data_IF_527042625777
#
_entry.id   IF_527042625777
#
_cell.length_a   1.000
_cell.length_b   1.000
_cell.length_c   1.000
_cell.angle_alpha   90.00
_cell.angle_beta   90.00
_cell.angle_gamma   90.00
#
_symmetry.space_group_name_H-M   'P 1'
#
loop_
_entity.id
_entity.type
_entity.pdbx_description
1 polymer ?
#
# COMPACT_ATOMS: atom_id res chain seq x y z
N UNK A 1 -6.67 -13.98 -41.20
CA UNK A 1 -6.96 -13.37 -40.19
C UNK A 1 -7.35 -14.17 -39.24
N UNK A 2 -6.05 -14.35 -38.53
CA UNK A 2 -5.70 -15.23 -37.39
C UNK A 2 -6.20 -15.05 -35.58
N UNK A 3 -7.56 -16.17 -35.69
CA UNK A 3 -8.34 -16.01 -34.36
C UNK A 3 -7.60 -16.06 -32.84
N UNK A 4 -7.41 -15.30 -32.24
CA UNK A 4 -6.61 -15.77 -31.21
C UNK A 4 -7.74 -16.17 -29.95
N UNK A 5 -7.49 -17.80 -29.91
CA UNK A 5 -8.52 -18.31 -29.06
C UNK A 5 -7.51 -17.96 -27.55
N UNK A 6 -8.69 -17.07 -27.03
CA UNK A 6 -8.49 -17.02 -25.20
C UNK A 6 -8.85 -18.38 -24.52
N UNK A 7 -7.91 -19.01 -24.15
CA UNK A 7 -7.89 -20.38 -23.03
C UNK A 7 -8.18 -19.29 -22.15
N UNK A 8 -9.36 -19.55 -21.95
CA UNK A 8 -10.06 -19.47 -20.05
C UNK A 8 -9.75 -20.47 -19.51
N UNK A 9 -8.67 -20.10 -18.57
CA UNK A 9 -8.26 -20.47 -17.47
C UNK A 9 -9.00 -21.04 -16.51
N UNK A 10 -9.98 -21.69 -16.54
CA UNK A 10 -10.65 -22.90 -15.77
C UNK A 10 -10.08 -22.86 -14.19
N UNK A 11 -10.33 -21.96 -13.21
CA UNK A 11 -10.06 -21.77 -12.05
C UNK A 11 -10.69 -23.24 -11.29
N UNK A 12 -10.12 -23.97 -11.41
CA UNK A 12 -10.29 -25.69 -11.25
C UNK A 12 -9.88 -25.41 -9.59
N UNK A 13 -11.09 -25.13 -8.82
CA UNK A 13 -11.34 -25.32 -6.98
C UNK A 13 -10.58 -26.41 -6.57
N UNK A 14 -9.04 -25.12 -6.13
CA UNK A 14 -8.24 -26.70 -5.18
C UNK A 14 -9.19 -27.08 -3.60
N UNK A 15 -9.66 -28.08 -3.97
CA UNK A 15 -10.23 -28.95 -2.35
C UNK A 15 -9.28 -28.47 -1.14
N UNK A 16 -9.54 -27.62 -0.48
CA UNK A 16 -8.76 -27.87 0.85
C UNK A 16 -8.25 -28.94 1.57
N UNK A 17 -7.44 -29.36 1.19
CA UNK A 17 -6.88 -30.81 1.94
C UNK A 17 -6.77 -30.24 3.36
N UNK A 18 -7.73 -30.37 4.83
CA UNK A 18 -7.60 -30.22 5.92
C UNK A 18 -6.58 -31.27 6.30
N UNK A 19 -5.92 -32.01 5.77
CA UNK A 19 -5.51 -32.96 6.15
C UNK A 19 -4.15 -32.62 6.59
N UNK A 20 -3.69 -31.29 7.22
CA UNK A 20 -2.99 -30.79 8.44
C UNK A 20 -3.48 -30.75 9.72
N UNK A 21 -4.65 -30.97 10.43
CA UNK A 21 -5.11 -30.81 11.62
C UNK A 21 -4.78 -32.08 12.32
N UNK A 22 -3.82 -32.83 12.11
CA UNK A 22 -3.91 -34.31 13.03
C UNK A 22 -2.22 -34.57 13.48
N UNK A 23 -1.05 -33.51 13.39
CA UNK A 23 -0.20 -33.70 13.98
C UNK A 23 0.11 -33.01 15.45
N UNK A 24 -0.13 -33.51 15.90
CA UNK A 24 -0.02 -33.17 17.94
C UNK A 24 0.22 -31.89 18.31
N UNK A 25 0.15 -31.34 19.66
CA UNK A 25 0.51 -30.03 19.69
C UNK A 25 1.84 -29.47 19.61
N UNK A 26 2.13 -29.13 18.45
CA UNK A 26 3.70 -28.29 17.80
C UNK A 26 3.97 -27.72 18.87
N UNK A 27 4.96 -27.97 19.97
CA UNK A 27 5.49 -27.37 20.97
C UNK A 27 6.21 -25.94 20.42
N UNK A 28 5.84 -24.74 20.85
CA UNK A 28 5.85 -23.64 20.52
C UNK A 28 7.48 -23.25 19.98
N UNK A 29 8.34 -23.75 20.80
CA UNK A 29 9.39 -23.82 20.62
C UNK A 29 10.56 -24.90 20.09
N UNK A 30 9.40 -25.98 19.04
CA UNK A 30 9.91 -26.71 18.14
C UNK A 30 10.04 -26.05 16.70
N UNK A 31 11.78 -26.32 16.07
CA UNK A 31 11.61 -26.20 14.64
C UNK A 31 10.63 -26.69 13.42
N UNK A 32 10.12 -25.89 12.88
CA UNK A 32 9.18 -26.39 11.84
C UNK A 32 9.98 -27.22 10.70
N UNK A 33 9.53 -28.39 10.39
CA UNK A 33 10.54 -28.76 9.07
C UNK A 33 9.61 -27.91 7.69
N UNK A 34 11.07 -27.94 7.06
CA UNK A 34 10.67 -27.53 5.87
C UNK A 34 9.22 -27.76 4.67
N UNK A 35 9.12 -29.03 4.89
CA UNK A 35 8.38 -30.03 4.20
C UNK A 35 6.55 -29.47 4.61
N UNK A 36 6.27 -28.75 5.34
CA UNK A 36 5.76 -28.12 6.19
C UNK A 36 4.99 -26.83 5.60
N UNK A 37 6.22 -25.93 4.76
CA UNK A 37 6.33 -24.91 4.78
C UNK A 37 5.44 -24.84 3.39
N UNK A 38 5.11 -23.28 3.07
CA UNK A 38 4.26 -23.41 1.73
C UNK A 38 5.45 -23.15 0.71
N UNK A 39 5.18 -24.11 -0.51
CA UNK A 39 6.08 -24.13 -1.82
C UNK A 39 6.74 -22.90 -2.19
N UNK A 40 6.21 -21.79 -2.25
CA UNK A 40 7.27 -20.49 -2.38
C UNK A 40 8.49 -20.35 -1.19
N UNK A 41 8.11 -20.83 0.11
CA UNK A 41 9.15 -20.27 0.80
C UNK A 41 10.22 -21.64 0.83
N UNK A 42 9.47 -22.74 0.55
CA UNK A 42 10.63 -23.94 0.12
C UNK A 42 11.66 -23.42 -1.03
N UNK A 43 11.24 -23.15 -2.14
CA UNK A 43 11.82 -22.77 -3.41
C UNK A 43 12.90 -21.77 -3.02
N UNK A 44 12.19 -20.77 -2.59
CA UNK A 44 13.68 -19.86 -1.85
C UNK A 44 14.75 -20.02 -1.15
N UNK A 45 14.40 -21.28 -0.25
CA UNK A 45 15.19 -21.07 1.23
C UNK A 45 16.14 -22.50 -0.33
N UNK A 46 15.58 -23.27 -0.87
CA UNK A 46 16.65 -24.06 -2.02
C UNK A 46 17.19 -23.08 -2.80
N UNK A 47 16.75 -21.77 -3.40
CA UNK A 47 17.28 -21.25 -4.20
C UNK A 47 18.92 -20.53 -3.11
N UNK A 48 18.43 -20.56 -2.32
CA UNK A 48 19.31 -19.65 -1.33
C UNK A 48 20.43 -20.49 -1.31
N UNK A 49 19.99 -21.76 -0.84
CA UNK A 49 20.90 -22.92 -0.31
C UNK A 49 21.75 -22.98 -1.72
N UNK A 50 21.15 -23.19 -2.54
CA UNK A 50 22.15 -23.33 -3.95
C UNK A 50 23.29 -22.67 -4.45
N UNK A 51 22.66 -21.20 -4.26
CA UNK A 51 23.68 -19.70 -4.14
C UNK A 51 24.77 -19.76 -3.29
N UNK A 52 24.80 -20.85 -2.01
CA UNK A 52 26.04 -20.92 -1.21
C UNK A 52 26.78 -21.79 -1.61
N UNK A 53 28.49 -21.50 -2.15
CA UNK A 53 29.20 -22.13 -2.88
C UNK A 53 30.17 -22.64 -1.82
N UNK A 54 30.26 -24.15 -1.25
CA UNK A 54 31.17 -24.54 -0.12
C UNK A 54 30.06 -25.29 1.21
N UNK A 55 30.92 -25.48 2.25
CA UNK A 55 30.01 -26.06 3.38
C UNK A 55 29.28 -24.85 3.77
N UNK A 56 27.98 -26.02 4.03
CA UNK A 56 26.88 -25.09 4.64
C UNK A 56 27.11 -24.62 6.09
N UNK A 57 26.94 -23.67 7.26
CA UNK A 57 26.49 -23.55 8.11
C UNK A 57 25.77 -24.73 8.92
N UNK A 58 25.99 -24.71 10.19
CA UNK A 58 24.54 -25.64 10.72
C UNK A 58 23.01 -24.36 10.91
N UNK A 59 23.61 -23.35 10.49
CA UNK A 59 22.77 -22.03 11.22
C UNK A 59 22.74 -21.18 9.97
N UNK A 60 21.69 -21.07 9.53
CA UNK A 60 21.75 -20.16 8.45
C UNK A 60 20.74 -19.16 7.88
N UNK A 61 21.00 -17.75 8.52
CA UNK A 61 20.06 -16.39 8.57
C UNK A 61 19.94 -16.01 7.17
N UNK A 62 18.28 -15.54 6.92
CA UNK A 62 17.53 -15.47 5.50
C UNK A 62 16.93 -14.72 5.77
N UNK A 63 16.58 -13.53 4.66
CA UNK A 63 16.54 -12.04 4.74
C UNK A 63 14.56 -12.79 4.58
N UNK A 64 13.81 -11.95 5.58
CA UNK A 64 12.82 -12.18 5.77
C UNK A 64 12.02 -12.01 4.10
N UNK A 65 11.48 -12.74 3.66
CA UNK A 65 10.42 -12.35 2.06
C UNK A 65 9.28 -11.56 2.15
N UNK A 66 9.04 -11.17 3.42
CA UNK A 66 7.55 -10.45 3.47
C UNK A 66 7.56 -9.44 3.87
N UNK A 67 8.95 -8.80 4.25
CA UNK A 67 9.55 -7.41 4.78
C UNK A 67 10.11 -6.79 3.43
N UNK A 68 10.13 -4.99 3.62
CA UNK A 68 10.75 -4.34 2.73
C UNK A 68 12.21 -4.80 2.99
N UNK A 69 12.66 -4.74 2.40
CA UNK A 69 14.71 -4.66 3.01
C UNK A 69 14.98 -2.80 2.72
N UNK A 70 15.81 -2.31 3.67
CA UNK A 70 16.52 -1.54 3.22
C UNK A 70 18.07 -1.73 2.55
N UNK A 71 18.19 -1.19 1.45
CA UNK A 71 19.36 -1.26 0.59
C UNK A 71 20.24 0.16 1.24
N UNK A 72 21.22 0.24 0.06
CA UNK A 72 22.48 0.69 0.13
C UNK A 72 21.68 2.50 0.43
N UNK A 73 22.50 3.22 1.33
CA UNK A 73 21.90 4.82 1.02
C UNK A 73 21.92 5.37 -0.64
N UNK A 74 21.30 6.40 -0.47
CA UNK A 74 21.00 6.96 -2.01
C UNK A 74 21.81 8.11 -2.10
N UNK A 75 22.36 7.67 -3.24
CA UNK A 75 23.20 9.39 -3.19
C UNK A 75 22.73 10.56 -2.90
N UNK A 76 21.76 10.88 -3.57
CA UNK A 76 20.70 12.02 -2.73
C UNK A 76 20.62 12.88 -1.26
N UNK A 77 21.18 11.18 -0.74
CA UNK A 77 21.40 11.74 0.78
C UNK A 77 22.62 12.62 1.43
N UNK A 78 23.59 12.41 0.36
CA UNK A 78 25.07 13.09 0.95
C UNK A 78 24.63 14.65 0.49
N UNK A 79 23.74 14.72 -0.20
CA UNK A 79 23.38 16.76 -0.88
C UNK A 79 22.60 16.99 0.20
N UNK A 80 21.59 16.19 0.80
CA UNK A 80 20.55 16.69 1.52
C UNK A 80 21.06 16.55 2.82
N UNK A 81 22.30 16.41 3.29
CA UNK A 81 22.24 15.66 4.86
C UNK A 81 21.53 14.64 4.99
N UNK A 82 19.88 14.28 4.86
CA UNK A 82 19.09 13.56 5.33
C UNK A 82 19.28 12.51 4.93
N UNK A 83 19.86 11.03 5.65
CA UNK A 83 19.89 9.54 5.60
C UNK A 83 18.57 8.94 4.82
N UNK A 84 18.52 9.15 3.03
CA UNK A 84 17.83 8.37 2.64
C UNK A 84 18.39 6.83 1.95
N UNK A 85 17.47 6.07 1.89
CA UNK A 85 17.88 4.62 1.62
C UNK A 85 16.70 4.06 0.51
N UNK A 86 17.46 3.45 -0.19
CA UNK A 86 16.70 2.36 -1.35
C UNK A 86 15.94 1.80 -0.31
N UNK A 87 14.49 1.83 -0.78
CA UNK A 87 13.34 0.25 -0.14
C UNK A 87 12.85 -0.56 -1.16
N UNK A 88 14.01 -1.53 -0.92
CA UNK A 88 13.62 -2.80 -1.60
C UNK A 88 12.18 -3.67 -1.63
N UNK A 89 11.01 -3.83 -2.26
CA UNK A 89 9.79 -4.51 -2.13
C UNK A 89 10.05 -5.75 -1.07
N UNK A 90 8.93 -5.81 -0.97
CA UNK A 90 9.08 -7.04 -0.08
C UNK A 90 8.84 -8.15 -1.43
N UNK A 91 9.60 -9.28 -1.67
CA UNK A 91 9.75 -10.46 -2.62
C UNK A 91 8.57 -11.50 -2.76
N UNK A 92 7.81 -11.44 -2.11
CA UNK A 92 6.57 -12.02 -1.86
C UNK A 92 4.93 -10.68 -1.61
N UNK A 93 4.44 -10.51 -2.48
CA UNK A 93 3.47 -9.30 -2.31
C UNK A 93 2.55 -9.50 -1.18
N UNK A 94 2.10 -8.48 -0.88
CA UNK A 94 1.02 -8.24 0.18
C UNK A 94 -0.36 -8.93 -0.33
N UNK A 95 -0.91 -9.21 -0.99
CA UNK A 95 -1.75 -9.99 -1.53
C UNK A 95 -1.66 -11.44 -1.42
N UNK A 96 -0.53 -11.98 -2.00
CA UNK A 96 -0.20 -12.94 -1.77
C UNK A 96 0.32 -13.90 -0.26
N UNK A 97 1.18 -12.96 0.75
CA UNK A 97 1.06 -12.81 1.83
C UNK A 97 -0.57 -13.23 2.55
N UNK A 98 -1.75 -12.08 2.30
CA UNK A 98 -2.76 -12.74 2.95
C UNK A 98 -3.28 -14.34 2.64
N UNK A 99 -3.41 -14.59 1.29
CA UNK A 99 -3.16 -15.78 0.64
C UNK A 99 -2.81 -17.16 1.84
N UNK A 100 -1.22 -17.09 2.26
CA UNK A 100 -0.59 -17.51 3.06
C UNK A 100 -1.31 -17.55 4.22
N UNK A 101 -1.26 -16.87 5.27
CA UNK A 101 -1.81 -16.69 6.47
C UNK A 101 -3.40 -16.97 6.39
N UNK A 102 -4.05 -16.95 5.37
CA UNK A 102 -5.14 -18.11 5.22
C UNK A 102 -5.73 -18.71 5.31
N UNK A 103 -4.16 -19.55 4.86
CA UNK A 103 -3.95 -21.46 4.31
C UNK A 103 -2.93 -21.94 5.68
N UNK A 104 -1.57 -21.39 5.95
CA UNK A 104 -1.05 -21.85 6.87
C UNK A 104 -0.84 -20.66 8.64
N UNK A 105 -0.63 -21.57 9.65
CA UNK A 105 -0.25 -21.02 10.51
C UNK A 105 0.55 -19.79 10.51
N UNK A 106 0.15 -18.74 11.68
CA UNK A 106 0.95 -17.33 11.31
C UNK A 106 2.45 -17.47 12.21
N UNK A 107 2.93 -18.43 13.21
CA UNK A 107 3.98 -18.75 13.68
C UNK A 107 4.53 -19.61 12.95
N UNK A 108 4.39 -20.41 11.72
CA UNK A 108 5.14 -21.08 10.56
C UNK A 108 5.59 -20.18 9.67
N UNK A 109 5.13 -19.16 9.27
CA UNK A 109 5.14 -18.39 8.29
C UNK A 109 6.28 -17.21 9.14
N UNK A 110 7.17 -16.72 8.06
CA UNK A 110 8.28 -15.25 8.36
C UNK A 110 7.05 -13.71 9.21
N UNK A 111 7.57 -13.41 9.66
CA UNK A 111 6.64 -12.71 10.45
C UNK A 111 6.23 -11.27 9.34
N UNK A 112 4.91 -11.13 9.54
CA UNK A 112 4.33 -10.52 8.71
C UNK A 112 3.81 -9.01 8.92
N UNK A 113 3.41 -8.35 8.63
CA UNK A 113 3.08 -6.84 9.10
C UNK A 113 1.44 -6.99 9.15
N UNK A 114 0.65 -7.85 8.90
CA UNK A 114 -0.38 -8.59 9.25
C UNK A 114 -0.76 -9.63 9.88
N UNK A 115 0.46 -10.26 10.49
CA UNK A 115 0.42 -11.46 11.73
C UNK A 115 0.34 -10.42 13.04
N UNK A 116 -0.50 -11.08 13.96
CA UNK A 116 -0.65 -10.37 15.44
C UNK A 116 0.43 -10.26 16.02
N UNK A 117 0.52 -8.96 16.90
CA UNK A 117 1.48 -8.31 17.42
C UNK A 117 2.10 -9.33 18.41
N UNK A 118 3.53 -9.30 18.25
CA UNK A 118 4.03 -10.17 19.13
C UNK A 118 4.65 -11.56 18.31
N UNK A 119 4.00 -11.47 17.30
CA UNK A 119 4.25 -13.08 16.69
C UNK A 119 5.75 -13.19 16.19
N UNK A 120 6.10 -14.43 16.98
CA UNK A 120 7.44 -15.06 16.40
C UNK A 120 7.71 -15.94 15.69
N UNK A 121 8.60 -15.88 14.31
CA UNK A 121 8.49 -17.07 13.42
C UNK A 121 9.19 -17.93 14.02
N UNK A 122 8.64 -19.46 14.33
CA UNK A 122 9.46 -20.46 14.36
C UNK A 122 10.37 -20.77 13.31
N UNK A 123 11.79 -21.09 13.91
CA UNK A 123 12.95 -21.48 13.24
C UNK A 123 12.51 -22.55 12.01
N UNK A 124 13.16 -22.74 10.86
CA UNK A 124 13.01 -23.75 9.70
C UNK A 124 13.99 -24.85 9.90
N UNK A 125 13.77 -26.52 9.95
CA UNK A 125 14.75 -27.60 10.20
C UNK A 125 14.12 -27.94 8.32
N UNK A 126 15.45 -27.75 7.72
CA UNK A 126 16.09 -27.87 6.45
C UNK A 126 17.08 -29.55 6.63
N UNK A 127 16.65 -30.39 5.87
CA UNK A 127 17.46 -31.31 6.25
C UNK A 127 18.58 -31.62 4.54
N UNK A 128 20.24 -30.97 4.62
CA UNK A 128 20.73 -31.00 3.65
C UNK A 128 21.23 -32.27 3.40
N UNK A 129 20.56 -33.61 2.67
CA UNK A 129 21.01 -34.57 1.87
C UNK A 129 21.44 -35.43 3.02
N UNK A 130 21.72 -36.55 2.54
CA UNK A 130 22.78 -37.39 3.49
C UNK A 130 24.29 -37.12 3.18
N UNK A 131 25.27 -37.00 3.42
CA UNK A 131 26.05 -36.70 3.43
C UNK A 131 27.00 -37.91 3.70
N UNK A 132 28.30 -38.56 3.36
CA UNK A 132 28.91 -39.84 3.95
C UNK A 132 29.19 -39.98 5.21
N UNK A 133 28.73 -39.03 6.08
CA UNK A 133 28.59 -39.49 7.86
C UNK A 133 27.48 -38.89 7.84
N UNK A 134 26.35 -38.73 7.60
CA UNK A 134 25.01 -39.28 8.15
C UNK A 134 24.00 -37.84 7.47
N UNK A 135 22.66 -38.21 8.17
CA UNK A 135 21.62 -36.65 7.91
C UNK A 135 21.88 -35.31 8.51
N UNK A 136 22.70 -34.38 7.64
CA UNK A 136 23.11 -33.01 8.31
C UNK A 136 21.60 -32.03 8.25
N UNK A 137 21.32 -31.47 9.51
CA UNK A 137 20.47 -30.84 9.15
C UNK A 137 20.84 -29.35 9.72
N UNK A 138 20.09 -28.40 8.86
CA UNK A 138 20.40 -27.25 9.34
C UNK A 138 19.22 -26.22 9.09
N UNK A 139 19.10 -25.59 10.62
CA UNK A 139 18.47 -24.65 10.90
C UNK A 139 18.41 -23.39 10.27
N UNK A 140 17.29 -23.10 9.84
CA UNK A 140 17.11 -21.30 9.25
C UNK A 140 16.28 -20.59 9.82
N UNK A 141 16.76 -19.24 10.39
CA UNK A 141 16.67 -18.06 11.03
C UNK A 141 15.89 -17.16 10.00
N UNK A 142 14.52 -16.51 9.75
CA UNK A 142 14.43 -15.43 9.74
C UNK A 142 14.75 -14.46 10.13
N UNK A 143 15.37 -13.48 9.09
CA UNK A 143 15.81 -12.21 9.58
C UNK A 143 15.14 -10.84 9.14
N UNK A 144 15.29 -9.83 9.85
CA UNK A 144 14.49 -8.59 9.50
C UNK A 144 13.46 -8.16 10.99
N UNK A 145 13.95 -6.55 11.00
CA UNK A 145 12.94 -5.93 11.87
C UNK A 145 11.86 -5.28 11.22
N UNK A 146 10.46 -5.74 11.32
CA UNK A 146 9.66 -4.42 11.12
C UNK A 146 10.40 -2.98 11.11
N UNK A 147 9.34 -2.33 10.46
CA UNK A 147 9.50 -0.54 10.88
C UNK A 147 9.29 -0.50 11.94
N UNK A 148 10.27 0.52 13.04
CA UNK A 148 9.46 0.76 14.05
C UNK A 148 8.41 1.78 14.54
N UNK A 149 8.38 2.49 13.37
CA UNK A 149 7.43 3.48 13.21
C UNK A 149 5.74 2.96 13.28
N UNK A 150 5.93 1.51 12.10
CA UNK A 150 4.51 0.84 12.37
C UNK A 150 4.01 -0.42 13.60
N UNK A 151 5.17 -0.70 14.20
CA UNK A 151 4.90 -1.11 15.21
C UNK A 151 4.39 -0.51 16.20
N UNK A 152 4.92 0.55 16.75
CA UNK A 152 4.60 1.74 17.64
C UNK A 152 2.70 1.93 17.42
N UNK A 153 2.61 2.41 15.97
CA UNK A 153 1.36 2.48 15.41
C UNK A 153 0.07 1.16 15.77
N UNK A 154 0.65 0.21 15.57
CA UNK A 154 -0.16 -0.93 16.05
C UNK A 154 -0.11 -1.07 17.33
N UNK A 155 0.92 -1.12 18.48
CA UNK A 155 0.71 -0.95 20.08
C UNK A 155 -0.28 0.15 20.47
N UNK A 156 -0.02 1.63 20.03
CA UNK A 156 -0.88 2.93 19.92
C UNK A 156 -2.10 2.02 20.05
N UNK A 157 -2.58 1.72 18.76
CA UNK A 157 -3.69 1.48 18.07
C UNK A 157 -4.75 0.31 19.49
N UNK A 158 -4.11 -0.54 19.84
CA UNK A 158 -4.27 -1.54 20.46
C UNK A 158 -4.55 -1.63 22.00
N UNK A 159 -3.23 -0.32 22.25
CA UNK A 159 -3.56 0.28 23.64
C UNK A 159 -4.72 1.25 23.92
N UNK A 160 -5.85 1.52 22.84
CA UNK A 160 -6.64 2.61 23.01
C UNK A 160 -7.30 1.91 23.12
N UNK A 161 -7.72 0.59 22.51
CA UNK A 161 -8.62 -0.55 22.95
C UNK A 161 -8.80 -1.30 24.31
N UNK A 162 -7.82 -1.05 25.19
CA UNK A 162 -7.83 -1.95 26.22
C UNK A 162 -8.10 -0.85 27.61
N UNK A 163 -8.65 0.33 27.35
CA UNK A 163 -8.64 1.15 28.49
C UNK A 163 -10.23 0.41 29.02
N UNK A 164 -10.56 -0.34 30.14
CA UNK A 164 -11.71 -0.46 30.57
C UNK A 164 -12.81 0.68 30.59
N UNK A 165 -13.81 0.79 29.77
CA UNK A 165 -15.17 1.53 29.97
C UNK A 165 -15.63 1.41 31.68
N UNK A 166 -14.51 1.69 32.73
CA UNK A 166 -15.27 1.69 34.11
C UNK A 166 -14.42 3.07 34.86
N UNK A 167 -14.91 4.33 34.72
CA UNK A 167 -14.91 4.86 35.72
C UNK A 167 -15.97 6.21 35.30
N UNK A 168 -16.99 6.00 35.75
CA UNK A 168 -18.02 7.39 36.26
C UNK A 168 -17.68 8.71 36.86
N UNK A 169 -17.29 9.47 35.71
CA UNK A 169 -17.63 11.14 35.70
C UNK A 169 -17.65 12.04 35.16
N UNK A 170 -19.22 12.43 35.08
CA UNK A 170 -19.89 13.35 34.16
C UNK A 170 -19.11 14.13 34.18
N UNK A 171 -18.42 14.33 32.55
CA UNK A 171 -18.25 16.09 32.28
C UNK A 171 -18.19 14.95 30.75
N UNK A 172 -18.85 15.98 29.91
CA UNK A 172 -19.46 15.49 28.35
C UNK A 172 -18.09 16.05 28.09
N UNK A 173 -17.48 15.04 27.78
CA UNK A 173 -16.20 15.28 26.87
C UNK A 173 -16.75 14.61 25.85
N UNK A 174 -17.17 15.10 24.45
CA UNK A 174 -17.65 15.08 23.41
C UNK A 174 -16.24 14.68 22.27
N UNK A 175 -15.87 12.83 22.64
CA UNK A 175 -14.98 12.22 21.63
C UNK A 175 -15.73 12.26 20.37
N UNK A 176 -15.62 13.64 19.92
CA UNK A 176 -16.15 13.39 18.61
C UNK A 176 -15.67 12.68 17.60
N UNK A 177 -16.34 11.32 17.24
CA UNK A 177 -16.05 10.26 16.12
C UNK A 177 -15.76 11.00 15.27
N UNK A 178 -14.65 10.65 14.61
CA UNK A 178 -13.65 10.86 13.55
C UNK A 178 -14.55 10.53 12.65
N UNK A 179 -15.61 11.38 12.23
CA UNK A 179 -16.47 10.74 11.07
C UNK A 179 -15.72 10.68 9.73
N UNK A 180 -16.41 9.67 8.63
CA UNK A 180 -15.95 9.56 7.48
C UNK A 180 -14.81 10.91 6.71
N UNK A 181 -15.46 12.17 7.19
CA UNK A 181 -15.28 13.34 6.81
C UNK A 181 -14.44 14.49 7.90
N UNK A 182 -13.79 13.73 9.27
CA UNK A 182 -13.21 14.67 10.17
C UNK A 182 -12.14 14.97 9.40
N UNK A 183 -11.84 16.46 9.52
CA UNK A 183 -10.38 16.54 8.77
C UNK A 183 -10.27 16.68 7.51
N UNK A 184 -11.34 17.22 6.66
CA UNK A 184 -11.49 17.52 5.37
C UNK A 184 -11.69 19.33 6.08
N UNK A 185 -10.99 19.83 5.45
CA UNK A 185 -11.44 21.62 5.28
C UNK A 185 -12.81 21.94 4.99
N UNK A 186 -12.95 21.25 3.92
CA UNK A 186 -14.25 21.86 3.26
C UNK A 186 -14.79 20.20 2.82
N UNK A 187 -15.96 20.35 2.66
CA UNK A 187 -17.13 18.58 3.11
C UNK A 187 -17.18 18.27 1.97
N UNK A 188 -17.48 19.37 0.83
CA UNK A 188 -17.73 19.36 -0.19
C UNK A 188 -17.57 20.16 -1.49
N UNK A 189 -16.93 20.20 -2.05
CA UNK A 189 -16.27 20.93 -3.24
C UNK A 189 -17.21 21.81 -4.21
N UNK A 190 -18.33 21.63 -4.05
CA UNK A 190 -19.44 21.95 -5.07
C UNK A 190 -19.14 21.79 -6.59
N UNK A 191 -19.58 21.82 -7.58
CA UNK A 191 -20.10 21.62 -8.97
C UNK A 191 -18.78 22.38 -9.49
N UNK A 192 -18.53 22.76 -10.57
CA UNK A 192 -17.54 24.25 -11.22
C UNK A 192 -18.51 24.84 -11.57
N UNK A 193 -19.94 25.10 -11.88
CA UNK A 193 -20.94 25.43 -11.98
C UNK A 193 -21.09 26.15 -11.04
N UNK A 194 -21.44 25.67 -9.86
CA UNK A 194 -22.09 26.54 -8.40
C UNK A 194 -20.67 27.90 -7.89
N UNK A 195 -19.27 26.86 -7.78
CA UNK A 195 -18.64 27.65 -7.62
C UNK A 195 -18.03 29.12 -8.18
N UNK A 196 -18.61 28.88 -9.86
CA UNK A 196 -18.25 29.74 -10.42
C UNK A 196 -19.36 30.89 -10.62
N UNK A 197 -20.40 30.71 -10.01
CA UNK A 197 -21.75 30.92 -9.97
C UNK A 197 -21.63 32.49 -10.23
N UNK A 198 -21.09 33.47 -8.62
CA UNK A 198 -20.65 34.22 -8.55
C UNK A 198 -20.19 35.21 -9.52
N UNK A 199 -19.11 34.80 -10.18
CA UNK A 199 -18.58 35.56 -10.84
C UNK A 199 -19.20 35.50 -12.62
N UNK A 200 -19.43 34.30 -12.78
CA UNK A 200 -20.98 34.67 -13.91
C UNK A 200 -22.16 35.17 -13.76
N UNK A 201 -22.47 35.64 -12.53
CA UNK A 201 -23.27 36.77 -12.28
C UNK A 201 -22.71 37.82 -12.52
N UNK A 202 -21.83 38.58 -11.82
CA UNK A 202 -20.60 39.97 -12.33
C UNK A 202 -20.37 39.71 -13.66
N UNK A 203 -20.01 39.26 -14.14
CA UNK A 203 -19.69 39.01 -15.47
C UNK A 203 -20.84 39.33 -16.43
N UNK A 204 -21.85 39.28 -16.05
CA UNK A 204 -23.50 39.37 -16.94
C UNK A 204 -23.48 40.94 -16.06
N UNK A 205 -23.27 41.48 -14.82
CA UNK A 205 -23.82 42.80 -14.89
C UNK A 205 -23.33 44.25 -15.33
N UNK A 206 -21.64 43.25 -15.99
CA UNK A 206 -20.39 43.89 -16.20
C UNK A 206 -20.97 44.10 -18.13
N UNK A 207 -21.02 42.95 -18.31
CA UNK A 207 -21.86 43.17 -19.88
C UNK A 207 -23.03 44.34 -19.99
N UNK A 208 -24.07 43.92 -18.89
CA UNK A 208 -25.39 44.92 -18.94
C UNK A 208 -24.98 46.44 -18.62
N UNK A 209 -24.38 46.69 -18.10
CA UNK A 209 -23.68 47.97 -17.84
C UNK A 209 -22.94 48.68 -18.97
N UNK A 210 -22.18 47.59 -19.67
CA UNK A 210 -21.48 48.05 -20.49
C UNK A 210 -22.22 48.11 -21.62
N UNK A 211 -23.44 47.63 -21.95
CA UNK A 211 -24.21 47.59 -22.90
C UNK A 211 -24.56 49.15 -23.40
N UNK A 212 -25.25 49.99 -23.04
CA UNK A 212 -25.42 51.26 -23.66
C UNK A 212 -24.10 51.97 -24.28
N UNK A 213 -23.25 51.80 -24.03
CA UNK A 213 -21.93 52.67 -24.13
C UNK A 213 -21.47 51.92 -25.71
N UNK A 214 -21.41 50.24 -25.54
CA UNK A 214 -21.69 49.74 -26.93
C UNK A 214 -22.30 50.30 -28.01
N UNK A 215 -23.76 50.52 -27.40
CA UNK A 215 -24.60 50.76 -28.66
C UNK A 215 -24.57 52.35 -28.98
N UNK A 216 -24.12 53.06 -28.42
CA UNK A 216 -23.75 54.45 -28.64
C UNK A 216 -22.33 54.27 -29.54
N UNK A 217 -21.54 53.67 -29.55
CA UNK A 217 -20.37 53.34 -30.29
C UNK A 217 -20.85 53.24 -31.28
N UNK A 218 -22.05 51.77 -31.57
CA UNK A 218 -22.27 51.31 -32.76
C UNK A 218 -23.14 52.22 -33.61
N UNK A 219 -23.73 53.10 -33.19
CA UNK A 219 -25.14 54.07 -33.64
C UNK A 219 -24.03 54.91 -34.31
N UNK A 220 -22.62 55.72 -33.22
CA UNK A 220 -22.05 56.66 -33.57
C UNK A 220 -21.25 56.15 -35.15
N UNK A 221 -20.84 54.79 -35.08
CA UNK A 221 -19.97 54.16 -36.28
C UNK A 221 -20.84 54.39 -37.39
N UNK A 222 -22.06 53.78 -37.36
CA UNK A 222 -23.21 53.75 -38.65
C UNK A 222 -23.48 55.12 -39.12
N UNK A 223 -22.99 56.52 -38.22
CA UNK A 223 -23.52 57.74 -38.71
C UNK A 223 -22.41 58.20 -39.18
N UNK A 224 -21.11 57.97 -38.86
CA UNK A 224 -19.96 58.10 -38.86
C UNK A 224 -19.72 58.04 -40.74
N UNK A 225 -20.13 56.74 -40.28
CA UNK A 225 -20.10 55.55 -41.62
C UNK A 225 -20.57 56.29 -42.85
N UNK A 226 -22.44 56.76 -42.42
CA UNK A 226 -23.13 57.55 -43.05
C UNK A 226 -22.62 58.95 -43.79
N UNK A 227 -22.09 59.52 -42.81
CA UNK A 227 -21.35 60.96 -43.36
C UNK A 227 -20.45 61.10 -44.40
N UNK A 228 -19.15 59.81 -44.29
CA UNK A 228 -18.12 59.46 -44.74
C UNK A 228 -18.88 58.97 -46.42
N UNK A 229 -19.85 58.33 -46.68
CA UNK A 229 -20.48 57.92 -47.73
C UNK A 229 -21.13 58.37 -48.37
N UNK A 230 -21.60 60.01 -48.14
CA UNK A 230 -22.23 60.80 -48.87
C UNK A 230 -21.57 61.92 -50.17
N UNK A 231 -22.10 61.69 -51.27
CA UNK A 231 -21.13 62.26 -52.02
C UNK A 231 -21.16 64.04 -51.87
N UNK A 232 -20.09 64.31 -51.67
CA UNK A 232 -19.51 65.22 -51.48
C UNK A 232 -20.18 66.66 -52.24
N UNK A 233 -20.05 66.12 -54.16
CA UNK A 233 -20.80 67.18 -54.62
C UNK A 233 -22.15 67.37 -54.76
N UNK A 234 -22.43 68.68 -54.74
CA UNK A 234 -24.08 68.98 -54.54
C UNK A 234 -24.14 68.74 -56.37
N UNK A 235 -24.89 68.28 -56.91
CA UNK A 235 -26.05 68.53 -58.04
C UNK A 235 -26.49 69.84 -58.23
#
# INVERSE_FOLDING_TARGET
MSSITRRLFSSSSITRSTAFENTLPLDLSSPVHAKHLPRVLQRRIAKRIFQHEGDLPSTLNMQNPFLPQRLGRRSDSDITGEPRYHWKKSSISNRRQKQLLQSYPSIDLPISLKSPVGAQSRPVKWNTGTGAGGRSTMTIHWTGQLPQKQVEKQIAAETQNQIPSSSTTSEPLTTATKGLYSGRKQMFKGHKDERNREQKLQDRQVRLDGMEKRIREWRQGRNDEKIRNRPSLPF
#
